data_IF_195599135713
#
_entry.id   IF_195599135713
#
_cell.length_a   1.000
_cell.length_b   1.000
_cell.length_c   1.000
_cell.angle_alpha   90.00
_cell.angle_beta   90.00
_cell.angle_gamma   90.00
#
_symmetry.space_group_name_H-M   'P 1'
#
loop_
_entity.id
_entity.type
_entity.pdbx_description
1 polymer ?
#
# COMPACT_ATOMS: atom_id res chain seq x y z
N UNK A 1 -5.43 6.32 -34.28
CA UNK A 1 -5.31 6.46 -32.97
C UNK A 1 -5.53 6.01 -31.92
N UNK A 2 -5.97 4.69 -32.04
CA UNK A 2 -6.25 3.29 -31.42
C UNK A 2 -6.49 2.55 -30.37
N UNK A 3 -6.68 2.25 -29.49
CA UNK A 3 -7.03 1.22 -28.42
C UNK A 3 -5.88 1.54 -27.33
N UNK A 4 -4.76 1.81 -27.35
CA UNK A 4 -4.22 2.22 -26.22
C UNK A 4 -4.00 2.94 -24.79
N UNK A 5 -5.22 4.17 -25.22
CA UNK A 5 -5.26 4.81 -23.61
C UNK A 5 -6.22 4.30 -22.73
N UNK A 6 -6.74 3.25 -22.64
CA UNK A 6 -7.13 2.35 -21.68
C UNK A 6 -6.18 1.22 -21.28
N UNK A 7 -5.34 0.66 -22.07
CA UNK A 7 -4.29 -0.42 -21.54
C UNK A 7 -3.55 0.56 -21.09
N UNK A 8 -2.51 1.41 -21.21
CA UNK A 8 -1.48 2.54 -20.84
C UNK A 8 -1.98 3.49 -19.41
N UNK A 9 -3.28 3.63 -19.69
CA UNK A 9 -3.67 3.84 -18.33
C UNK A 9 -3.75 3.32 -17.26
N UNK A 10 -4.23 2.01 -17.26
CA UNK A 10 -4.03 0.63 -16.66
C UNK A 10 -2.84 0.56 -16.41
N UNK A 11 -1.64 0.63 -17.19
CA UNK A 11 -0.33 0.34 -16.58
C UNK A 11 0.00 1.39 -15.71
N UNK A 12 -0.03 2.76 -16.04
CA UNK A 12 0.56 4.09 -14.97
C UNK A 12 -0.08 3.67 -13.91
N UNK A 13 -2.17 3.30 -13.66
CA UNK A 13 -2.65 2.90 -12.64
C UNK A 13 -1.78 2.01 -11.43
N UNK A 14 -1.32 1.13 -12.03
CA UNK A 14 -0.66 -0.07 -12.15
C UNK A 14 0.64 -0.18 -10.83
N UNK A 15 1.65 0.97 -11.87
CA UNK A 15 2.38 1.21 -11.50
C UNK A 15 2.74 2.45 -10.24
N UNK A 16 1.88 3.66 -10.27
CA UNK A 16 1.35 4.13 -9.12
C UNK A 16 1.26 3.72 -8.00
N UNK A 17 -0.38 2.87 -8.31
CA UNK A 17 -1.00 2.37 -6.74
C UNK A 17 -0.38 1.41 -6.38
N UNK A 18 -0.28 0.28 -6.79
CA UNK A 18 0.12 -1.01 -6.89
C UNK A 18 1.48 -0.90 -6.01
N UNK A 19 2.57 -0.38 -6.02
CA UNK A 19 3.72 0.46 -5.90
C UNK A 19 3.88 1.17 -4.46
N UNK A 20 3.07 2.39 -4.25
CA UNK A 20 2.71 3.28 -3.34
C UNK A 20 1.59 2.42 -2.36
N UNK A 21 1.22 1.42 -2.73
CA UNK A 21 0.37 0.78 -1.73
C UNK A 21 0.83 -0.36 -0.84
N UNK A 22 2.16 -1.22 -1.58
CA UNK A 22 3.15 -2.14 -1.15
C UNK A 22 3.93 -1.58 -0.58
N UNK A 23 4.58 -0.40 -0.77
CA UNK A 23 5.44 0.82 0.24
C UNK A 23 5.02 1.13 1.38
N UNK A 24 3.75 0.95 1.14
CA UNK A 24 2.73 1.47 2.52
C UNK A 24 2.67 0.82 3.84
N UNK A 25 2.91 -0.52 2.67
CA UNK A 25 2.52 -1.68 3.87
C UNK A 25 4.21 -2.10 4.10
N UNK A 26 5.10 -2.01 3.68
CA UNK A 26 6.45 -2.18 3.64
C UNK A 26 6.57 -1.33 4.87
N UNK A 27 6.27 -0.30 4.57
CA UNK A 27 6.85 0.57 5.98
C UNK A 27 6.15 0.38 7.47
N UNK A 28 5.14 -0.36 7.28
CA UNK A 28 4.25 -0.92 8.59
C UNK A 28 5.08 -2.18 9.02
N UNK A 29 5.71 -2.60 8.13
CA UNK A 29 6.54 -3.76 8.35
C UNK A 29 7.72 -3.56 8.97
N UNK A 30 8.64 -2.11 8.27
CA UNK A 30 9.51 -1.86 8.93
C UNK A 30 9.58 -1.16 10.31
N UNK A 31 8.39 -1.04 10.44
CA UNK A 31 7.70 -0.29 12.07
C UNK A 31 7.39 -1.25 12.88
N UNK A 32 6.65 -2.45 12.85
CA UNK A 32 7.11 -3.67 13.66
C UNK A 32 8.34 -4.30 13.59
N UNK A 33 9.12 -4.09 12.44
CA UNK A 33 10.22 -4.86 12.83
C UNK A 33 11.04 -3.89 14.03
N UNK A 34 11.34 -2.95 14.13
CA UNK A 34 11.72 -1.84 14.54
C UNK A 34 10.99 -2.14 16.26
N UNK A 35 9.78 -2.56 16.58
CA UNK A 35 9.21 -2.52 18.02
C UNK A 35 9.43 -4.00 18.51
N UNK A 36 9.74 -4.92 17.18
CA UNK A 36 10.28 -6.29 17.48
C UNK A 36 11.77 -6.39 18.20
N UNK A 37 12.77 -5.80 17.82
CA UNK A 37 13.99 -5.24 17.82
C UNK A 37 14.10 -4.53 19.03
N UNK A 38 13.28 -3.58 18.95
CA UNK A 38 14.07 -2.63 20.20
C UNK A 38 13.22 -2.78 21.60
N UNK A 39 11.91 -2.80 21.02
CA UNK A 39 11.44 -3.33 22.47
C UNK A 39 11.07 -4.77 23.15
N UNK A 40 11.03 -5.55 21.94
CA UNK A 40 10.40 -6.76 22.39
C UNK A 40 11.77 -7.05 22.32
N UNK A 41 13.08 -6.99 21.83
CA UNK A 41 14.35 -7.81 22.07
C UNK A 41 14.82 -8.65 21.01
N UNK A 42 14.30 -9.29 20.15
CA UNK A 42 14.02 -10.32 18.98
C UNK A 42 15.31 -10.13 18.47
N UNK A 43 15.66 -11.08 18.32
CA UNK A 43 17.58 -11.33 17.81
C UNK A 43 16.87 -11.59 15.86
N UNK A 44 18.14 -11.45 15.58
CA UNK A 44 17.47 -10.69 13.53
C UNK A 44 16.97 -12.57 13.32
N UNK A 45 17.26 -13.53 13.21
CA UNK A 45 16.96 -15.10 13.16
C UNK A 45 15.49 -15.19 13.29
N UNK A 46 15.53 -14.57 14.73
CA UNK A 46 13.50 -14.75 15.59
C UNK A 46 12.98 -14.09 13.95
N UNK A 47 13.17 -12.56 13.48
CA UNK A 47 12.49 -12.06 12.72
C UNK A 47 12.35 -12.71 11.18
N UNK A 48 13.40 -12.85 10.83
CA UNK A 48 13.66 -13.97 9.29
C UNK A 48 12.87 -14.98 9.57
N UNK A 49 12.62 -15.77 11.00
CA UNK A 49 11.45 -16.71 10.32
C UNK A 49 10.14 -16.10 10.10
N UNK A 50 9.59 -14.80 9.92
CA UNK A 50 8.01 -14.25 9.88
C UNK A 50 8.54 -13.33 8.44
N UNK A 51 9.55 -13.63 7.75
CA UNK A 51 9.95 -12.87 6.15
C UNK A 51 8.73 -13.49 5.36
N UNK A 52 8.46 -14.91 5.67
CA UNK A 52 7.55 -15.34 4.21
C UNK A 52 5.88 -14.58 4.81
N UNK A 53 5.83 -14.13 5.91
CA UNK A 53 4.40 -13.68 6.10
C UNK A 53 4.52 -12.14 5.83
N UNK A 54 5.44 -11.65 6.23
CA UNK A 54 5.89 -10.04 5.13
C UNK A 54 5.80 -9.70 4.23
N UNK A 55 6.27 -10.57 3.66
CA UNK A 55 6.28 -10.79 1.96
C UNK A 55 5.07 -10.94 1.53
N UNK A 56 4.42 -12.22 2.36
CA UNK A 56 2.91 -12.63 1.33
C UNK A 56 1.58 -11.17 1.35
N UNK A 57 1.95 -10.85 2.83
CA UNK A 57 1.43 -9.29 3.10
C UNK A 57 1.65 -8.71 2.38
N UNK A 58 2.98 -8.01 2.29
CA UNK A 58 3.19 -6.32 1.07
C UNK A 58 2.74 -6.90 -0.34
N UNK A 59 2.73 -8.02 -1.33
CA UNK A 59 2.46 -8.56 -2.28
C UNK A 59 0.57 -8.45 -2.15
N UNK A 60 -0.18 -9.02 -1.21
CA UNK A 60 -1.51 -9.70 -1.32
C UNK A 60 -2.15 -8.63 -1.21
N UNK A 61 -2.21 -7.56 -0.86
CA UNK A 61 -3.30 -7.07 0.02
C UNK A 61 -2.92 -5.87 -0.87
N UNK A 62 -1.80 -5.01 -1.70
CA UNK A 62 -1.79 -3.96 -2.96
C UNK A 62 -2.73 -4.71 -4.08
N UNK A 63 -2.03 -6.50 -4.20
CA UNK A 63 -3.17 -6.85 -5.18
C UNK A 63 -4.14 -7.09 -5.50
N UNK A 64 -4.39 -7.44 -4.33
CA UNK A 64 -6.11 -7.68 -4.21
C UNK A 64 -6.77 -6.44 -3.93
N UNK A 65 -6.71 -5.13 -3.85
CA UNK A 65 -6.94 -4.06 -3.79
C UNK A 65 -7.19 -3.19 -5.03
N UNK A 66 -5.55 -3.78 -6.03
CA UNK A 66 -5.38 -3.34 -7.52
C UNK A 66 -6.34 -4.36 -8.33
N UNK A 67 -6.56 -5.31 -8.29
CA UNK A 67 -7.72 -5.99 -8.84
C UNK A 67 -9.23 -5.38 -8.43
N UNK A 68 -9.39 -5.11 -7.00
CA UNK A 68 -10.74 -4.60 -6.46
C UNK A 68 -10.99 -3.27 -7.50
N UNK A 69 -9.85 -2.33 -7.38
CA UNK A 69 -10.31 -1.26 -8.46
C UNK A 69 -10.18 -1.16 -10.08
N UNK A 70 -9.55 -2.27 -10.36
CA UNK A 70 -10.08 -2.93 -12.00
C UNK A 70 -11.58 -3.51 -12.38
N UNK A 71 -11.66 -4.05 -11.50
CA UNK A 71 -13.17 -5.12 -11.25
C UNK A 71 -14.05 -4.19 -10.79
N UNK A 72 -14.00 -2.65 -10.85
CA UNK A 72 -15.45 -1.72 -10.10
C UNK A 72 -15.35 -1.09 -11.61
N UNK A 73 -13.81 -1.03 -12.26
CA UNK A 73 -14.07 0.28 -13.49
C UNK A 73 -13.44 1.33 -13.11
N UNK A 74 -12.63 1.34 -11.83
CA UNK A 74 -12.62 2.89 -10.68
C UNK A 74 -11.55 3.57 -11.28
N UNK A 75 -10.87 3.42 -12.32
CA UNK A 75 -9.64 3.78 -13.08
C UNK A 75 -10.04 5.36 -13.35
N UNK A 76 -9.32 6.48 -13.12
CA UNK A 76 -10.09 7.44 -13.81
C UNK A 76 -8.38 8.43 -14.44
N UNK A 77 -8.02 9.05 -15.31
CA UNK A 77 -7.22 9.80 -15.79
C UNK A 77 -7.66 10.84 -15.54
N UNK A 78 -6.38 11.95 -15.12
CA UNK A 78 -5.92 13.20 -14.82
C UNK A 78 -5.43 13.65 -15.55
N UNK A 79 -5.66 14.77 -16.49
CA UNK A 79 -4.81 15.32 -17.08
C UNK A 79 -4.00 16.62 -17.47
N UNK A 80 -4.14 17.20 -16.00
CA UNK A 80 -3.48 18.02 -14.73
C UNK A 80 -2.34 17.03 -14.57
N UNK A 81 -2.33 16.31 -13.61
CA UNK A 81 -0.97 15.18 -13.59
C UNK A 81 -0.86 14.32 -14.20
N UNK A 82 -1.44 14.37 -15.32
CA UNK A 82 -1.02 13.28 -16.51
C UNK A 82 -0.52 11.80 -15.94
N UNK A 83 -1.83 10.93 -14.61
CA UNK A 83 -1.51 9.98 -14.83
C UNK A 83 -2.99 9.83 -14.22
N UNK A 84 -3.13 7.97 -14.08
CA UNK A 84 -4.06 7.63 -14.42
C UNK A 84 -3.97 6.93 -12.76
N UNK A 85 -5.60 7.19 -11.93
CA UNK A 85 -5.66 6.88 -10.52
C UNK A 85 -7.10 6.48 -10.18
N UNK A 86 -6.79 5.81 -9.20
CA UNK A 86 -8.57 5.55 -8.53
C UNK A 86 -8.46 6.90 -7.43
N UNK A 87 -9.99 7.04 -7.60
CA UNK A 87 -10.97 8.19 -6.80
C UNK A 87 -10.41 9.27 -7.33
N UNK A 88 -10.29 9.69 -8.43
CA UNK A 88 -9.89 10.91 -9.25
C UNK A 88 -10.70 12.03 -9.53
N UNK A 89 -12.13 11.60 -10.01
CA UNK A 89 -13.63 11.76 -9.75
C UNK A 89 -14.27 11.37 -9.35
N UNK A 90 -14.44 10.47 -8.18
CA UNK A 90 -14.82 10.19 -7.15
C UNK A 90 -14.59 10.08 -5.77
N UNK A 91 -15.17 11.04 -4.89
CA UNK A 91 -14.47 11.33 -3.63
C UNK A 91 -14.88 9.94 -2.40
N UNK A 92 -15.73 8.58 -2.65
CA UNK A 92 -16.08 7.78 -2.30
C UNK A 92 -15.07 6.26 -2.75
N UNK A 93 -14.44 6.46 -3.90
CA UNK A 93 -13.07 6.01 -4.36
C UNK A 93 -12.20 6.34 -3.83
N UNK A 94 -12.03 7.64 -3.64
CA UNK A 94 -10.55 8.32 -2.91
C UNK A 94 -10.70 7.52 -1.67
N UNK A 95 -11.64 8.08 -0.72
CA UNK A 95 -12.38 7.80 0.93
C UNK A 95 -11.61 6.15 0.55
N UNK A 96 -12.57 5.22 -0.18
CA UNK A 96 -12.63 3.50 0.52
C UNK A 96 -11.35 3.33 -0.10
N UNK A 97 -10.42 3.66 -1.07
CA UNK A 97 -9.31 2.81 -2.22
C UNK A 97 -7.91 3.49 -1.63
N UNK A 98 -8.17 4.68 -1.01
CA UNK A 98 -6.50 5.75 -0.85
C UNK A 98 -6.73 6.16 0.70
N UNK A 99 -7.68 7.01 1.03
CA UNK A 99 -7.41 7.63 2.55
C UNK A 99 -7.50 6.42 3.59
N UNK A 100 -8.70 5.67 3.68
CA UNK A 100 -9.03 4.57 4.81
C UNK A 100 -7.58 4.29 4.61
N UNK A 101 -7.09 3.30 3.98
CA UNK A 101 -6.00 2.27 4.20
C UNK A 101 -4.80 2.61 4.47
N UNK A 102 -4.51 4.56 3.68
CA UNK A 102 -3.59 5.19 4.17
C UNK A 102 -3.09 5.37 5.30
N UNK A 103 -4.40 5.91 6.56
CA UNK A 103 -4.77 6.97 7.67
C UNK A 103 -4.48 5.06 8.30
N UNK A 104 -5.32 3.54 8.01
CA UNK A 104 -5.21 3.03 9.22
C UNK A 104 -3.97 2.21 9.20
N UNK A 105 -2.67 1.81 7.74
CA UNK A 105 -1.38 1.92 7.89
C UNK A 105 -0.78 2.74 8.63
N UNK A 106 -0.25 4.40 8.44
CA UNK A 106 -0.10 5.14 8.95
C UNK A 106 -0.30 5.27 10.68
N UNK A 107 -1.54 5.20 10.99
CA UNK A 107 -1.86 4.75 12.13
C UNK A 107 -1.49 3.40 12.98
N UNK A 108 -1.07 2.31 12.38
CA UNK A 108 -0.37 1.13 12.96
C UNK A 108 1.12 1.19 12.63
N UNK A 109 1.58 2.06 12.13
CA UNK A 109 2.71 1.93 11.46
C UNK A 109 3.64 2.91 13.00
N UNK A 110 2.75 3.91 13.32
CA UNK A 110 3.09 4.90 13.74
C UNK A 110 3.03 3.79 15.77
N UNK A 111 2.05 3.83 16.20
CA UNK A 111 1.59 3.01 17.16
C UNK A 111 3.11 2.30 17.57
N UNK A 112 3.29 1.20 16.70
CA UNK A 112 4.70 0.44 15.99
C UNK A 112 5.66 1.27 16.57
N UNK A 113 6.15 2.60 16.28
CA UNK A 113 7.60 3.28 16.22
C UNK A 113 7.38 3.94 17.34
N UNK A 114 6.29 4.24 17.73
CA UNK A 114 6.29 4.88 19.61
C UNK A 114 6.30 3.71 20.31
N UNK A 115 5.87 2.66 20.70
CA UNK A 115 5.35 0.99 21.34
C UNK A 115 7.26 0.98 21.20
N UNK A 116 7.57 0.59 20.43
CA UNK A 116 9.56 0.96 20.24
C UNK A 116 10.47 1.71 20.76
N UNK A 117 10.13 3.09 20.86
CA UNK A 117 10.73 4.01 21.31
C UNK A 117 10.45 4.36 23.02
N UNK A 118 9.49 3.44 23.19
CA UNK A 118 8.91 3.90 24.68
C UNK A 118 9.09 2.70 25.65
N UNK A 119 10.09 1.63 25.23
CA UNK A 119 10.70 0.24 25.81
C UNK A 119 11.87 0.24 25.85
#
# INVERSE_FOLDING_TARGET
YESTGPALCTVVFLLVYFFGMASSIWWVILSLTWFLAAGMKWGNEAIAGYAQYFHLAAWLLPSVKSIAVLALSSVDGDPVAGICYVGNQSLENLRGFVLAPLLIYLAIGSMFLLAGFGS
#
